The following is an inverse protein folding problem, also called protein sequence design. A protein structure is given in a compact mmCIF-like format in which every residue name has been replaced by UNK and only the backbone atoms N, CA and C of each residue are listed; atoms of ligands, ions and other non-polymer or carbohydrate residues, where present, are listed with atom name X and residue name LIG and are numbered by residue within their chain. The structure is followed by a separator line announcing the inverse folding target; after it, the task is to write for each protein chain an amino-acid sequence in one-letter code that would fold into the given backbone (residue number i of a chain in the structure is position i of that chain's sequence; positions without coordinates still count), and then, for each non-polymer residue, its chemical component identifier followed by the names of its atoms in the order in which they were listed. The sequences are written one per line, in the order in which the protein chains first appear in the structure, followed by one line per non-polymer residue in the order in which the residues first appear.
data_IF_713901179644
#
_entry.id   IF_713901179644
#
_cell.length_a   1.000
_cell.length_b   1.000
_cell.length_c   1.000
_cell.angle_alpha   90.00
_cell.angle_beta   90.00
_cell.angle_gamma   90.00
#
_symmetry.space_group_name_H-M   'P 1'
#
loop_
_entity.id
_entity.type
_entity.pdbx_description
1 polymer ?
#
# COMPACT_ATOMS: atom_id res chain seq x y z
N UNK A 1 -8.96 7.71 -7.60
CA UNK A 1 -8.97 6.72 -9.09
C UNK A 1 -7.82 7.13 -9.53
N UNK A 2 -7.12 6.44 -10.31
CA UNK A 2 -6.01 6.27 -11.00
C UNK A 2 -5.89 7.07 -12.21
N UNK A 3 -5.23 8.15 -12.41
CA UNK A 3 -5.28 9.19 -13.37
C UNK A 3 -3.89 8.70 -14.75
N UNK A 4 -2.77 8.83 -13.97
CA UNK A 4 -1.97 8.30 -14.58
C UNK A 4 -0.77 7.12 -13.53
N UNK A 5 -0.18 6.43 -14.53
CA UNK A 5 0.70 5.17 -14.20
C UNK A 5 2.08 5.55 -14.69
N UNK A 6 3.42 5.60 -14.22
CA UNK A 6 4.61 6.09 -14.41
C UNK A 6 5.45 5.15 -14.05
N UNK A 7 6.01 4.00 -14.29
CA UNK A 7 6.32 3.00 -14.06
C UNK A 7 5.74 2.60 -12.16
N UNK A 8 6.67 2.74 -11.19
CA UNK A 8 5.85 2.42 -10.02
C UNK A 8 5.21 3.68 -9.09
N UNK A 9 4.84 4.61 -10.42
CA UNK A 9 4.90 5.98 -9.66
C UNK A 9 3.35 6.57 -10.08
N UNK A 10 2.33 6.50 -9.20
CA UNK A 10 1.13 6.74 -9.98
C UNK A 10 0.46 8.10 -9.60
N UNK A 11 -0.30 8.42 -10.21
CA UNK A 11 -0.95 9.59 -9.79
C UNK A 11 -2.38 9.59 -9.60
N UNK A 12 -3.08 9.71 -8.58
CA UNK A 12 -4.22 9.62 -8.39
C UNK A 12 -5.55 11.00 -7.97
N UNK A 13 -6.29 10.54 -8.54
CA UNK A 13 -7.71 11.83 -8.09
C UNK A 13 -8.22 11.26 -6.95
N UNK A 14 -8.13 12.62 -6.19
CA UNK A 14 -9.28 11.84 -4.96
C UNK A 14 -9.74 13.36 -4.45
N UNK A 15 -11.19 12.57 -3.96
CA UNK A 15 -12.17 13.50 -3.42
C UNK A 15 -12.32 14.61 -2.18
N UNK A 16 -11.15 13.97 -1.38
CA UNK A 16 -10.54 14.15 -0.43
C UNK A 16 -9.39 14.04 -0.06
N UNK A 17 -7.54 14.88 -0.27
CA UNK A 17 -6.63 14.50 -0.03
C UNK A 17 -6.03 13.43 1.10
N UNK A 18 -5.57 12.22 0.72
CA UNK A 18 -5.37 11.86 1.78
C UNK A 18 -3.66 12.09 2.65
N UNK A 19 -3.54 12.12 3.58
CA UNK A 19 -1.94 12.40 4.37
C UNK A 19 -0.92 11.73 3.33
N UNK A 20 0.14 12.18 3.96
CA UNK A 20 1.30 11.77 3.16
C UNK A 20 1.94 10.39 4.61
N UNK A 21 2.20 9.55 3.59
CA UNK A 21 2.24 7.65 4.10
C UNK A 21 1.30 7.32 4.12
N UNK A 22 0.11 7.56 3.70
CA UNK A 22 -1.37 6.78 3.76
C UNK A 22 -1.70 5.69 2.79
N UNK A 23 -1.33 4.47 3.18
CA UNK A 23 -1.57 3.63 2.26
C UNK A 23 -2.67 3.51 1.95
N UNK A 24 -2.82 3.27 0.47
CA UNK A 24 -4.32 3.56 -0.82
C UNK A 24 -4.40 2.17 -1.29
N UNK A 25 -5.32 1.64 -1.44
CA UNK A 25 -5.17 0.07 -2.49
C UNK A 25 -6.26 0.23 -3.26
N UNK A 26 -6.28 -0.73 -4.61
CA UNK A 26 -6.99 -1.01 -5.79
C UNK A 26 -7.18 -2.67 -5.55
N UNK A 27 -8.30 -2.77 -6.37
CA UNK A 27 -8.41 -3.70 -6.18
C UNK A 27 -8.37 -4.17 -7.97
N UNK A 28 -7.93 -5.23 -8.44
CA UNK A 28 -8.24 -5.41 -10.20
C UNK A 28 -7.46 -7.07 -9.90
N UNK A 29 -7.74 -7.32 -11.31
CA UNK A 29 -7.94 -9.01 -11.26
C UNK A 29 -7.52 -9.89 -10.37
N UNK A 30 -8.34 -9.90 -9.28
CA UNK A 30 -8.82 -10.26 -7.72
C UNK A 30 -7.39 -10.32 -6.93
N UNK A 31 -6.33 -9.20 -7.18
CA UNK A 31 -5.49 -8.54 -6.30
C UNK A 31 -5.56 -7.59 -5.64
N UNK A 32 -5.07 -6.99 -4.69
CA UNK A 32 -4.82 -5.88 -3.97
C UNK A 32 -3.39 -5.03 -4.41
N UNK A 33 -3.49 -3.95 -5.09
CA UNK A 33 -2.50 -2.99 -5.06
C UNK A 33 -2.16 -2.22 -3.87
N UNK A 34 -1.00 -2.35 -3.12
CA UNK A 34 -1.21 -1.34 -2.37
C UNK A 34 -0.15 -0.24 -2.59
N UNK A 35 -1.17 1.05 -2.30
CA UNK A 35 0.37 2.30 -2.58
C UNK A 35 0.41 3.30 -1.60
N UNK A 36 1.49 3.76 -1.18
CA UNK A 36 1.70 5.01 -0.18
C UNK A 36 1.58 6.37 -1.22
N UNK A 37 1.06 7.28 -0.34
CA UNK A 37 0.97 8.61 -0.84
C UNK A 37 2.34 9.39 -0.48
N UNK A 38 2.76 9.81 -1.26
CA UNK A 38 4.34 10.45 -1.41
C UNK A 38 3.90 12.00 -1.46
N UNK A 39 3.91 12.45 -1.80
CA UNK A 39 3.16 14.18 -2.08
C UNK A 39 1.74 14.65 -2.58
N UNK A 40 1.20 15.66 -2.04
CA UNK A 40 0.06 16.65 -2.59
C UNK A 40 0.76 16.76 -4.23
N UNK A 41 0.21 17.16 -5.19
CA UNK A 41 0.25 17.82 -6.42
C UNK A 41 -0.52 19.25 -6.32
N UNK A 42 -1.54 19.16 -6.32
CA UNK A 42 -2.61 19.79 -5.66
C UNK A 42 -3.90 19.61 -5.39
N UNK A 43 -4.80 20.46 -4.95
CA UNK A 43 -6.12 20.09 -3.98
C UNK A 43 -6.81 19.06 -4.11
N UNK A 44 -6.20 18.35 -5.58
CA UNK A 44 -7.45 17.20 -5.77
C UNK A 44 -6.56 16.02 -6.42
N UNK A 45 -5.51 15.76 -6.37
CA UNK A 45 -4.77 14.64 -6.98
C UNK A 45 -3.46 14.99 -5.88
N UNK A 46 -3.24 13.28 -5.59
CA UNK A 46 -2.25 12.95 -5.34
C UNK A 46 -0.95 11.96 -5.45
N UNK A 47 0.32 11.98 -5.80
CA UNK A 47 1.23 11.34 -6.23
C UNK A 47 1.40 9.96 -5.04
N UNK A 48 1.57 8.48 -5.46
CA UNK A 48 1.80 7.65 -4.64
C UNK A 48 2.65 7.38 -5.24
N UNK A 49 3.62 5.84 -4.51
CA UNK A 49 4.25 5.24 -4.84
C UNK A 49 3.86 3.58 -4.61
N UNK A 50 3.15 2.68 -5.85
CA UNK A 50 3.26 1.42 -5.91
C UNK A 50 4.60 0.53 -4.85
N UNK A 51 3.42 -0.31 -4.25
CA UNK A 51 4.35 -1.38 -3.20
C UNK A 51 4.19 -2.93 -4.17
N UNK A 52 3.25 -2.78 -5.22
CA UNK A 52 3.00 -4.21 -5.94
C UNK A 52 3.94 -3.60 -7.26
N UNK A 53 3.97 -4.84 -8.02
CA UNK A 53 4.04 -4.39 -9.53
C UNK A 53 3.48 -3.46 -10.12
N UNK A 54 3.25 -2.75 -11.07
CA UNK A 54 2.27 -1.82 -11.93
C UNK A 54 2.11 -2.43 -12.70
N UNK A 55 2.36 -3.56 -13.64
CA UNK A 55 2.06 -4.27 -14.65
C UNK A 55 0.86 -4.08 -14.82
N UNK A 56 0.01 -4.08 -15.58
CA UNK A 56 -1.35 -4.18 -15.66
C UNK A 56 -2.27 -3.29 -15.29
N UNK A 57 -2.03 -2.53 -14.50
CA UNK A 57 -2.61 -1.19 -13.95
C UNK A 57 -3.04 -0.24 -14.66
N UNK A 58 -4.12 0.42 -15.10
CA UNK A 58 -4.89 1.16 -16.41
C UNK A 58 -5.18 2.68 -15.37
N UNK A 59 -5.37 3.60 -16.14
CA UNK A 59 -6.01 4.84 -15.59
C UNK A 59 -7.66 4.26 -15.78
N UNK A 60 -8.65 5.11 -14.96
CA UNK A 60 -9.98 5.24 -14.56
C UNK A 60 -9.83 3.59 -13.47
N UNK A 61 -8.91 3.29 -13.12
CA UNK A 61 -9.42 2.10 -11.43
C UNK A 61 -9.17 3.11 -10.28
N UNK A 62 -10.30 2.47 -9.82
CA UNK A 62 -11.10 3.00 -8.37
C UNK A 62 -9.66 2.35 -7.24
N UNK A 63 -9.39 3.94 -6.61
CA UNK A 63 -8.55 3.45 -5.81
C UNK A 63 -9.21 3.86 -4.34
N UNK A 64 -9.19 3.38 -2.96
CA UNK A 64 -9.54 3.03 -1.62
C UNK A 64 -8.81 3.91 -0.82
N UNK A 65 -9.08 4.57 0.26
CA UNK A 65 -8.32 4.88 1.33
C UNK A 65 -8.61 3.56 2.25
N UNK A 66 -7.41 3.18 3.17
CA UNK A 66 -7.51 2.16 3.88
C UNK A 66 -7.34 3.12 4.93
N UNK A 67 -7.32 4.33 5.75
CA UNK A 67 -7.36 5.06 6.37
C UNK A 67 -6.24 5.43 7.00
N UNK A 68 -5.43 4.79 7.05
CA UNK A 68 -3.92 5.05 7.86
C UNK A 68 -2.65 4.46 7.07
N UNK A 69 -1.54 4.45 7.61
CA UNK A 69 -0.11 4.12 6.90
C UNK A 69 -0.35 2.01 6.78
N UNK A 70 0.45 1.99 6.22
CA UNK A 70 0.82 0.52 6.00
C UNK A 70 1.07 -0.14 7.09
N UNK A 71 0.37 -0.98 7.76
CA UNK A 71 0.70 -1.51 9.45
C UNK A 71 1.35 -3.03 9.05
N UNK A 72 1.89 -3.79 9.67
CA UNK A 72 2.72 -5.26 9.09
C UNK A 72 2.53 -5.91 10.77
N UNK A 73 1.93 -7.10 10.75
CA UNK A 73 2.23 -8.26 12.32
C UNK A 73 3.49 -7.70 12.36
N UNK A 74 3.70 -7.43 14.28
CA UNK A 74 4.54 -7.74 15.14
C UNK A 74 4.40 -8.81 15.84
N UNK A 75 5.49 -9.65 16.42
CA UNK A 75 5.25 -10.64 17.07
C UNK A 75 6.57 -11.42 17.21
N UNK A 76 7.01 -12.13 18.73
CA UNK A 76 7.88 -12.65 18.44
C UNK A 76 8.08 -13.75 17.67
N UNK A 77 7.29 -14.23 17.25
CA UNK A 77 7.13 -15.61 16.26
C UNK A 77 7.78 -15.01 14.24
N UNK A 78 7.81 -13.40 14.41
CA UNK A 78 8.21 -13.25 13.45
C UNK A 78 10.12 -13.20 13.69
N UNK A 79 10.40 -13.45 14.52
CA UNK A 79 12.43 -13.84 14.81
C UNK A 79 12.27 -15.17 13.96
N UNK A 80 13.46 -15.14 12.94
CA UNK A 80 13.77 -16.66 11.88
C UNK A 80 12.18 -16.92 11.04
N UNK A 81 12.01 -16.17 10.79
CA UNK A 81 10.87 -16.20 9.15
C UNK A 81 11.30 -14.86 8.35
N UNK A 82 11.50 -15.43 7.31
CA UNK A 82 11.36 -14.31 6.09
C UNK A 82 10.33 -13.86 5.54
N UNK A 83 9.92 -12.71 5.72
CA UNK A 83 8.53 -11.88 5.62
C UNK A 83 8.88 -10.77 3.86
N UNK A 84 7.60 -10.56 3.60
CA UNK A 84 7.76 -9.18 2.78
C UNK A 84 7.33 -8.02 3.17
N UNK A 85 7.18 -7.16 2.06
CA UNK A 85 6.68 -5.69 2.94
C UNK A 85 5.61 -6.02 3.68
N UNK A 86 4.92 -6.16 3.19
CA UNK A 86 3.43 -6.76 4.28
C UNK A 86 3.34 -7.13 5.17
N UNK A 87 4.38 -7.71 5.64
CA UNK A 87 4.41 -8.72 6.70
C UNK A 87 4.15 -10.33 6.35
N UNK A 88 3.60 -10.23 5.19
CA UNK A 88 3.45 -11.89 5.27
C UNK A 88 4.88 -12.75 4.64
N UNK A 89 4.34 -13.82 5.00
CA UNK A 89 5.57 -15.48 5.32
C UNK A 89 5.98 -15.61 3.39
N UNK A 90 7.01 -15.75 3.20
CA UNK A 90 7.56 -15.74 2.27
C UNK A 90 8.51 -17.40 2.22
N UNK A 91 8.96 -17.95 3.31
CA UNK A 91 9.46 -19.00 3.85
C UNK A 91 8.45 -20.20 4.13
N UNK A 92 7.48 -20.46 3.31
CA UNK A 92 6.44 -21.22 2.99
C UNK A 92 5.89 -21.95 4.87
N UNK A 93 6.10 -21.83 5.56
CA UNK A 93 5.28 -21.74 6.79
C UNK A 93 3.96 -20.66 7.11
N UNK A 94 3.16 -21.28 7.88
CA UNK A 94 2.22 -20.05 8.54
C UNK A 94 1.90 -19.38 8.69
N UNK A 95 0.67 -18.38 8.35
CA UNK A 95 0.71 -17.16 8.71
C UNK A 95 1.16 -16.71 10.15
N UNK A 96 1.18 -15.31 10.21
CA UNK A 96 1.77 -14.99 11.54
C UNK A 96 0.67 -14.34 12.67
N UNK A 97 -0.09 -15.10 13.66
CA UNK A 97 -0.71 -14.54 14.34
C UNK A 97 -0.26 -13.55 15.62
N UNK A 98 -0.73 -12.59 15.35
CA UNK A 98 0.21 -10.96 15.72
C UNK A 98 -1.35 -10.36 16.50
N UNK A 99 -1.06 -9.80 18.11
CA UNK A 99 -2.03 -9.47 18.40
C UNK A 99 -1.97 -7.49 17.86
N UNK A 100 -0.70 -7.56 17.82
CA UNK A 100 -0.60 -6.00 17.62
C UNK A 100 -0.19 -5.79 15.83
N UNK A 101 -0.45 -4.88 15.33
CA UNK A 101 -0.22 -4.16 13.81
C UNK A 101 0.85 -3.13 14.30
N UNK A 102 1.49 -3.15 13.36
CA UNK A 102 2.50 -1.73 13.78
C UNK A 102 2.91 -1.02 12.35
N UNK A 103 2.78 0.23 12.17
CA UNK A 103 3.07 1.34 10.99
C UNK A 103 4.68 1.23 10.73
N UNK A 104 5.08 0.77 9.74
CA UNK A 104 6.29 1.17 9.13
C UNK A 104 7.28 2.20 9.19
N UNK A 105 6.46 3.01 9.09
CA UNK A 105 6.78 4.26 9.07
C UNK A 105 7.12 5.05 10.63
N UNK A 106 8.23 4.55 11.51
CA UNK A 106 8.50 5.38 12.29
C UNK A 106 8.44 6.95 12.60
N UNK A 107 7.99 7.32 13.52
CA UNK A 107 8.27 8.74 13.68
C UNK A 107 8.67 8.88 15.02
#
# INVERSE_FOLDING_TARGET
MIEEVHGPVIDVVCDRLPPLHQALFCAFDHEHYTFEVYRHLDERRARAIALHPTAGLKRGLPVFDSGGPLRIPVTPDCLNRLLDVFGAPLDGRPPLVAREMRNIIAR
#
